data_IF_828904529190
#
_entry.id   IF_828904529190
#
_cell.length_a   1.000
_cell.length_b   1.000
_cell.length_c   1.000
_cell.angle_alpha   90.00
_cell.angle_beta   90.00
_cell.angle_gamma   90.00
#
_symmetry.space_group_name_H-M   'P 1'
#
loop_
_entity.id
_entity.type
_entity.pdbx_description
1 polymer ?
#
# COMPACT_ATOMS: atom_id res chain seq x y z
N UNK A 1 -6.54 -1.41 17.40
CA UNK A 1 -6.72 -2.19 16.38
C UNK A 1 -7.65 -2.05 15.39
N UNK A 2 -7.79 -1.56 13.99
CA UNK A 2 -9.14 -1.76 13.53
C UNK A 2 -8.97 -2.41 12.68
N UNK A 3 -10.10 -3.22 12.09
CA UNK A 3 -9.90 -4.05 11.26
C UNK A 3 -10.96 -4.24 9.90
N UNK A 4 -10.66 -4.64 8.61
CA UNK A 4 -11.37 -4.14 7.60
C UNK A 4 -11.33 -5.27 6.03
N UNK A 5 -12.59 -5.43 6.08
CA UNK A 5 -12.89 -6.91 4.83
C UNK A 5 -12.20 -5.96 3.77
N UNK A 6 -11.01 -6.29 3.02
CA UNK A 6 -10.28 -5.79 1.86
C UNK A 6 -11.32 -5.97 0.67
N UNK A 7 -12.27 -6.63 0.66
CA UNK A 7 -13.38 -7.24 -0.35
C UNK A 7 -13.80 -5.92 -0.59
N UNK A 8 -14.67 -5.24 0.35
CA UNK A 8 -15.41 -4.02 0.51
C UNK A 8 -15.35 -2.81 0.67
N UNK A 9 -13.59 -2.91 1.70
CA UNK A 9 -12.96 -1.44 2.10
C UNK A 9 -12.74 -1.32 0.65
N UNK A 10 -12.74 0.44 0.37
CA UNK A 10 -11.94 1.25 -0.61
C UNK A 10 -10.75 1.73 -0.20
N UNK A 11 -9.39 1.90 -0.80
CA UNK A 11 -8.49 2.73 -1.14
C UNK A 11 -8.78 4.31 -0.22
N UNK A 12 -9.41 4.90 -1.00
CA UNK A 12 -10.09 5.99 -0.91
C UNK A 12 -10.90 6.20 0.44
N UNK A 13 -11.46 5.56 0.57
CA UNK A 13 -12.14 5.79 2.16
C UNK A 13 -11.48 5.38 3.18
N UNK A 14 -10.53 4.71 3.29
CA UNK A 14 -9.35 4.53 4.15
C UNK A 14 -8.55 6.35 4.01
N UNK A 15 -8.00 6.82 3.02
CA UNK A 15 -7.59 7.46 2.63
C UNK A 15 -8.33 8.61 3.55
N UNK A 16 -9.38 9.22 3.19
CA UNK A 16 -10.08 9.92 3.88
C UNK A 16 -10.75 9.90 5.29
N UNK A 17 -10.62 9.32 6.41
CA UNK A 17 -11.11 8.21 7.26
C UNK A 17 -9.86 9.12 7.97
N UNK A 18 -8.57 8.15 7.69
CA UNK A 18 -7.13 9.02 8.04
C UNK A 18 -6.27 9.98 7.53
N UNK A 19 -6.93 10.67 7.15
CA UNK A 19 -6.52 12.07 6.41
C UNK A 19 -5.76 12.69 7.31
N UNK A 20 -4.42 13.55 7.14
CA UNK A 20 -3.12 13.55 7.90
C UNK A 20 -2.63 12.47 9.26
N UNK A 21 -2.68 11.20 8.92
CA UNK A 21 -2.25 10.42 9.84
C UNK A 21 -1.17 9.30 8.91
N UNK A 22 -0.31 8.64 9.33
CA UNK A 22 0.26 7.71 8.98
C UNK A 22 -0.27 6.58 9.58
N UNK A 23 -0.30 5.41 8.24
CA UNK A 23 -1.25 4.39 8.38
C UNK A 23 -0.75 3.13 7.88
N UNK A 24 -0.49 2.09 8.61
CA UNK A 24 0.10 0.86 8.20
C UNK A 24 -0.78 -0.31 7.73
N UNK A 25 -0.55 -0.70 6.62
CA UNK A 25 -1.55 -1.69 5.80
C UNK A 25 -1.34 -2.79 5.94
N UNK A 26 -1.79 -3.93 6.35
CA UNK A 26 -1.23 -5.10 6.10
C UNK A 26 -1.99 -5.55 4.88
N UNK A 27 -1.45 -6.82 4.25
CA UNK A 27 -2.40 -7.70 3.26
C UNK A 27 -1.70 -8.94 2.74
N UNK A 28 -2.19 -9.45 2.08
CA UNK A 28 -1.50 -10.76 1.20
C UNK A 28 -1.01 -10.22 0.37
N UNK A 29 0.16 -10.80 -0.95
CA UNK A 29 0.62 -10.86 -1.92
C UNK A 29 0.00 -9.63 -2.42
N UNK A 30 -0.82 -10.08 -3.78
CA UNK A 30 -0.93 -9.29 -4.83
C UNK A 30 -1.82 -8.11 -4.76
N UNK A 31 -2.96 -8.59 -3.69
CA UNK A 31 -3.23 -7.15 -3.30
C UNK A 31 -3.00 -5.81 -2.76
N UNK A 32 -1.45 -5.80 -1.83
CA UNK A 32 -0.67 -4.92 -1.85
C UNK A 32 -0.60 -3.65 -2.97
N UNK A 33 -0.04 -4.42 -4.16
CA UNK A 33 0.68 -4.26 -5.28
C UNK A 33 -0.88 -3.26 -5.70
N UNK A 34 -1.67 -4.12 -5.58
CA UNK A 34 -3.04 -3.54 -6.52
C UNK A 34 -3.73 -2.05 -5.60
N UNK A 35 -3.20 -2.03 -4.56
CA UNK A 35 -3.70 -0.68 -4.00
C UNK A 35 -2.88 0.35 -3.99
N UNK A 36 -1.63 -0.08 -4.06
CA UNK A 36 -0.70 0.86 -4.19
C UNK A 36 -0.91 1.34 -5.63
N UNK A 37 -1.13 0.98 -6.28
CA UNK A 37 -1.43 1.43 -7.91
C UNK A 37 -2.43 2.43 -7.93
N UNK A 38 -4.31 1.55 -7.30
CA UNK A 38 -4.79 2.57 -7.16
C UNK A 38 -4.95 3.57 -6.14
N UNK A 39 -4.18 3.64 -5.30
CA UNK A 39 -3.61 5.11 -4.60
C UNK A 39 -2.71 6.05 -5.35
N UNK A 40 -1.65 5.44 -6.42
CA UNK A 40 -1.64 6.33 -7.13
C UNK A 40 -1.71 6.49 -8.89
N UNK A 41 -3.16 6.08 -8.57
CA UNK A 41 -3.78 6.11 -10.23
C UNK A 41 -2.86 6.15 -11.40
N UNK A 42 -2.15 4.61 -11.25
CA UNK A 42 -1.22 4.38 -11.85
C UNK A 42 -0.84 2.97 -12.37
N UNK A 43 -0.58 2.41 -12.87
CA UNK A 43 -0.48 0.49 -13.06
C UNK A 43 0.61 -0.25 -13.00
N UNK A 44 2.10 0.43 -12.60
CA UNK A 44 3.53 0.50 -12.62
C UNK A 44 3.47 -1.07 -11.89
N UNK A 45 3.35 -1.09 -10.47
CA UNK A 45 3.38 -2.28 -9.64
C UNK A 45 2.93 -3.96 -10.49
N UNK A 46 3.55 -4.65 -10.65
CA UNK A 46 2.67 -5.80 -11.56
C UNK A 46 2.51 -6.71 -10.68
N UNK A 47 1.78 -7.89 -10.60
CA UNK A 47 1.08 -8.75 -9.29
C UNK A 47 3.09 -9.41 -9.08
N UNK A 48 3.33 -9.50 -7.92
CA UNK A 48 4.15 -10.37 -7.29
C UNK A 48 4.47 -11.92 -8.20
N UNK A 49 5.82 -12.05 -8.13
CA UNK A 49 6.17 -13.26 -8.71
C UNK A 49 6.46 -14.48 -7.10
N UNK A 50 6.33 -15.59 -7.16
CA UNK A 50 6.46 -16.67 -6.36
C UNK A 50 7.25 -16.50 -5.59
N UNK A 51 8.53 -15.61 -5.87
CA UNK A 51 9.91 -15.03 -4.85
C UNK A 51 10.46 -13.78 -4.16
N UNK A 52 8.83 -12.89 -4.69
CA UNK A 52 8.87 -11.19 -3.74
C UNK A 52 7.95 -11.45 -2.63
N UNK A 53 8.65 -11.93 -1.35
CA UNK A 53 7.57 -11.72 -0.22
C UNK A 53 8.42 -10.79 1.22
N UNK A 54 9.26 -9.84 0.56
CA UNK A 54 9.61 -9.40 1.83
C UNK A 54 9.73 -8.07 1.27
N UNK A 55 8.62 -7.18 0.47
CA UNK A 55 8.33 -5.83 0.02
C UNK A 55 7.44 -5.19 1.24
N UNK A 56 8.08 -3.80 1.05
CA UNK A 56 7.05 -2.71 1.46
C UNK A 56 6.48 -1.65 0.53
N UNK A 57 5.63 -1.12 0.43
CA UNK A 57 5.08 0.11 -0.02
C UNK A 57 5.34 1.67 0.56
N UNK A 58 6.15 2.25 0.44
CA UNK A 58 5.80 3.97 1.36
C UNK A 58 5.02 5.38 -0.09
N UNK A 59 3.46 4.50 0.55
CA UNK A 59 2.90 5.30 -0.33
C UNK A 59 2.89 7.05 0.23
N UNK A 60 2.71 8.09 -0.78
CA UNK A 60 2.72 9.36 -0.09
C UNK A 60 1.09 10.22 -0.83
N UNK A 61 0.50 10.43 0.19
CA UNK A 61 -0.85 11.68 -0.74
C UNK A 61 -0.73 12.80 -0.02
N UNK A 62 -0.72 13.92 -1.12
CA UNK A 62 -0.65 15.04 -0.58
C UNK A 62 -2.23 15.76 -0.91
N UNK A 63 -2.43 16.84 0.07
CA UNK A 63 -3.58 17.30 0.20
C UNK A 63 -4.58 17.70 -1.26
N UNK A 64 -3.91 17.77 -2.21
CA UNK A 64 -4.35 17.48 -3.37
C UNK A 64 -4.38 16.43 -4.40
N UNK A 65 -4.51 15.35 -3.90
CA UNK A 65 -4.57 14.47 -4.32
C UNK A 65 -3.80 13.60 -4.74
N UNK A 66 -2.48 14.21 -5.48
CA UNK A 66 -1.28 13.96 -6.06
C UNK A 66 -0.21 12.68 -5.42
N UNK A 67 -0.23 11.37 -5.81
CA UNK A 67 0.41 10.73 -4.80
C UNK A 67 1.98 9.95 -5.46
N UNK A 68 2.94 9.84 -4.76
CA UNK A 68 3.89 8.90 -5.16
C UNK A 68 4.04 7.35 -4.01
N UNK A 69 4.47 6.59 -4.68
CA UNK A 69 5.26 5.74 -4.32
C UNK A 69 6.32 4.89 -4.67
N UNK A 70 6.90 4.47 -3.40
CA UNK A 70 8.37 3.64 -3.68
C UNK A 70 8.07 2.47 -2.97
N UNK A 71 8.37 1.22 -3.97
CA UNK A 71 8.65 0.03 -3.33
C UNK A 71 10.05 -0.16 -2.63
N UNK A 72 10.23 -0.92 -1.67
CA UNK A 72 11.57 -0.90 -0.69
C UNK A 72 11.27 -2.66 -0.47
N UNK A 73 12.55 -2.91 -0.28
CA UNK A 73 12.94 -4.51 0.16
C UNK A 73 13.47 -4.32 1.61
N UNK A 74 12.16 -5.41 2.82
CA UNK A 74 12.97 -5.38 3.82
C UNK A 74 14.16 -6.14 4.12
N UNK A 75 15.13 -5.81 4.02
CA UNK A 75 16.99 -6.18 4.91
C UNK A 75 16.72 -6.91 6.25
N UNK A 76 16.40 -7.74 6.02
CA UNK A 76 16.75 -8.64 7.62
C UNK A 76 17.88 -8.22 7.72
N UNK A 77 18.40 -7.04 8.33
CA UNK A 77 20.18 -7.48 9.32
C UNK A 77 20.10 -8.40 10.11
N UNK A 78 19.74 -9.39 10.16
CA UNK A 78 20.20 -10.57 10.55
C UNK A 78 21.29 -9.72 12.13
N UNK A 79 20.70 -9.79 13.27
CA UNK A 79 21.29 -9.24 14.53
C UNK A 79 22.00 -10.39 14.78
#
# INVERSE_FOLDING_TARGET
MEIYDVRTVKALDLLEKYRGKTVALFGHSNTINEYTNQLQNDSIYNPLDDNDYDSYFYVRVSESGKSSGVKESMDFMEE
#
